data_IF_830896404621
#
_entry.id   IF_830896404621
#
_cell.length_a   1.000
_cell.length_b   1.000
_cell.length_c   1.000
_cell.angle_alpha   90.00
_cell.angle_beta   90.00
_cell.angle_gamma   90.00
#
_symmetry.space_group_name_H-M   'P 1'
#
loop_
_entity.id
_entity.type
_entity.pdbx_description
1 polymer ?
#
# COMPACT_ATOMS: atom_id res chain seq x y z
N UNK A 1 -17.62 34.24 -7.65
CA UNK A 1 -18.28 35.53 -7.84
C UNK A 1 -18.65 36.44 -6.41
N UNK A 2 -19.23 35.71 -5.49
CA UNK A 2 -19.37 36.73 -4.37
C UNK A 2 -18.38 37.75 -3.74
N UNK A 3 -17.22 36.92 -3.44
CA UNK A 3 -15.66 37.37 -3.07
C UNK A 3 -15.34 38.88 -4.23
N UNK A 4 -15.48 38.69 -5.08
CA UNK A 4 -15.45 39.42 -6.20
C UNK A 4 -15.99 40.55 -6.07
N UNK A 5 -17.47 40.55 -5.88
CA UNK A 5 -18.81 41.35 -5.94
C UNK A 5 -18.61 42.15 -4.10
N UNK A 6 -17.64 41.59 -3.41
CA UNK A 6 -17.43 42.25 -1.93
C UNK A 6 -16.61 43.11 -1.86
N UNK A 7 -15.19 42.76 -2.86
CA UNK A 7 -14.20 43.63 -3.57
C UNK A 7 -14.71 44.72 -4.08
N UNK A 8 -15.79 44.57 -5.19
CA UNK A 8 -16.13 45.31 -5.66
C UNK A 8 -17.03 46.80 -5.01
N UNK A 9 -17.51 45.97 -3.93
CA UNK A 9 -18.73 47.08 -3.35
C UNK A 9 -17.62 47.71 -1.94
N UNK A 10 -16.49 47.23 -1.47
CA UNK A 10 -15.32 47.84 -0.65
C UNK A 10 -14.73 48.97 -1.56
N UNK A 11 -14.45 48.46 -2.78
CA UNK A 11 -13.50 49.50 -3.62
C UNK A 11 -13.80 50.57 -3.63
N UNK A 12 -15.74 50.79 -4.00
CA UNK A 12 -16.34 51.91 -4.43
C UNK A 12 -16.86 52.41 -2.81
N UNK A 13 -16.82 51.64 -1.78
CA UNK A 13 -17.25 52.43 -0.30
C UNK A 13 -15.91 53.37 -0.46
N UNK A 14 -14.71 52.53 -0.73
CA UNK A 14 -13.30 53.32 0.03
C UNK A 14 -13.16 54.42 -0.67
N UNK A 15 -13.26 54.46 -1.86
CA UNK A 15 -13.44 55.58 -2.89
C UNK A 15 -14.28 56.80 -2.90
N UNK A 16 -15.45 56.42 -2.39
CA UNK A 16 -16.61 57.50 -2.27
C UNK A 16 -17.18 56.81 -0.79
N UNK A 17 -17.13 57.19 0.16
CA UNK A 17 -17.70 57.17 1.94
C UNK A 17 -19.04 57.51 1.56
N UNK A 18 -19.88 57.28 1.13
CA UNK A 18 -21.46 57.36 1.17
C UNK A 18 -22.07 56.38 1.98
N UNK A 19 -23.44 57.03 2.76
CA UNK A 19 -23.91 55.77 3.73
C UNK A 19 -24.63 54.70 3.03
N UNK A 20 -24.91 54.92 1.73
CA UNK A 20 -25.37 53.99 0.49
C UNK A 20 -24.56 52.85 -0.22
N UNK A 21 -23.02 53.15 0.00
CA UNK A 21 -22.07 52.44 -0.26
C UNK A 21 -21.83 51.72 0.61
N UNK A 22 -22.17 52.33 2.17
CA UNK A 22 -21.23 51.39 3.10
C UNK A 22 -22.87 50.53 3.29
N UNK A 23 -23.79 50.97 2.99
CA UNK A 23 -25.23 49.69 3.37
C UNK A 23 -24.72 48.66 2.17
N UNK A 24 -24.55 49.21 0.76
CA UNK A 24 -23.79 47.93 -0.49
C UNK A 24 -23.04 47.05 -0.10
N UNK A 25 -22.01 48.05 0.11
CA UNK A 25 -21.11 46.79 0.81
C UNK A 25 -20.86 45.89 2.22
N UNK A 26 -22.11 46.00 2.99
CA UNK A 26 -22.60 45.50 4.27
C UNK A 26 -23.39 44.31 3.65
N UNK A 27 -24.44 44.85 2.59
CA UNK A 27 -24.53 43.46 1.90
C UNK A 27 -24.62 42.52 1.44
N UNK A 28 -23.14 43.15 0.38
CA UNK A 28 -22.46 42.10 -0.11
C UNK A 28 -21.08 41.32 0.51
N UNK A 29 -20.96 41.71 2.10
CA UNK A 29 -20.08 41.24 3.11
C UNK A 29 -21.01 40.05 3.54
N UNK A 30 -22.30 40.36 3.75
CA UNK A 30 -23.48 39.82 4.20
C UNK A 30 -23.63 38.24 3.40
N UNK A 31 -23.84 38.96 2.58
CA UNK A 31 -23.64 37.54 1.13
C UNK A 31 -22.64 36.72 1.23
N UNK A 32 -21.60 37.10 1.32
CA UNK A 32 -20.60 36.42 0.88
C UNK A 32 -20.35 35.70 2.09
N UNK A 33 -20.29 36.41 3.62
CA UNK A 33 -20.05 34.98 4.80
C UNK A 33 -21.21 34.11 4.17
N UNK A 34 -22.64 34.31 4.19
CA UNK A 34 -23.56 33.15 3.69
C UNK A 34 -23.06 32.21 2.83
N UNK A 35 -22.63 33.14 1.82
CA UNK A 35 -22.22 31.47 0.68
C UNK A 35 -20.76 31.09 1.06
N UNK A 36 -19.83 31.34 1.69
CA UNK A 36 -18.67 30.81 2.50
C UNK A 36 -19.13 29.84 3.27
N UNK A 37 -19.98 30.01 4.25
CA UNK A 37 -20.47 28.97 4.93
C UNK A 37 -21.45 27.88 4.12
N UNK A 38 -22.40 28.58 3.55
CA UNK A 38 -22.82 27.14 2.74
C UNK A 38 -22.00 26.13 1.88
N UNK A 39 -21.23 27.19 1.23
CA UNK A 39 -19.90 26.32 0.23
C UNK A 39 -19.06 25.28 1.56
N UNK A 40 -18.70 26.05 2.54
CA UNK A 40 -17.90 24.67 3.53
C UNK A 40 -19.09 23.73 4.02
N UNK A 41 -20.36 24.01 3.94
CA UNK A 41 -20.96 23.13 4.44
C UNK A 41 -21.56 22.11 3.64
N UNK A 42 -21.66 22.63 2.51
CA UNK A 42 -22.29 21.53 1.48
C UNK A 42 -21.28 20.74 0.99
N UNK A 43 -19.69 21.22 1.28
CA UNK A 43 -18.67 20.62 0.74
C UNK A 43 -17.67 19.17 1.80
N UNK A 44 -18.49 19.82 2.91
CA UNK A 44 -18.55 18.89 4.40
C UNK A 44 -19.44 17.78 4.17
N UNK A 45 -20.64 17.85 3.63
CA UNK A 45 -21.43 16.43 3.72
C UNK A 45 -21.52 15.77 2.32
N UNK A 46 -20.85 16.32 1.34
CA UNK A 46 -20.27 15.64 0.10
C UNK A 46 -18.90 14.84 0.59
N UNK A 47 -18.26 15.46 1.43
CA UNK A 47 -16.76 14.75 2.02
C UNK A 47 -17.05 13.30 2.66
N UNK A 48 -18.21 13.48 3.43
CA UNK A 48 -18.34 12.35 4.58
C UNK A 48 -19.55 11.31 3.88
N UNK A 49 -20.31 11.62 2.91
CA UNK A 49 -21.39 10.97 2.57
C UNK A 49 -20.15 10.10 1.39
N UNK A 50 -19.37 10.21 1.22
CA UNK A 50 -18.54 9.37 0.60
C UNK A 50 -17.67 8.36 1.39
N UNK A 51 -18.37 8.36 2.53
CA UNK A 51 -17.49 7.08 3.52
C UNK A 51 -18.91 5.99 3.88
N UNK A 52 -18.39 5.06 2.84
CA UNK A 52 -19.46 3.96 3.17
C UNK A 52 -18.95 2.79 3.74
N UNK A 53 -19.91 1.42 3.63
CA UNK A 53 -19.00 0.40 4.85
C UNK A 53 -17.82 0.08 3.83
N UNK A 54 -17.90 0.15 2.77
CA UNK A 54 -16.49 -0.45 1.77
C UNK A 54 -15.52 0.36 2.35
N UNK A 55 -15.29 1.48 2.76
CA UNK A 55 -14.33 2.43 2.46
C UNK A 55 -13.02 1.48 3.83
N UNK A 56 -12.31 1.53 3.66
CA UNK A 56 -11.17 0.92 4.71
C UNK A 56 -10.73 1.78 5.71
N UNK A 57 -10.30 0.99 6.96
CA UNK A 57 -10.36 2.18 7.96
C UNK A 57 -8.51 2.98 8.17
N UNK A 58 -8.15 2.43 6.78
CA UNK A 58 -6.90 3.24 6.33
C UNK A 58 -7.53 4.81 5.88
N UNK A 59 -8.31 4.65 5.10
CA UNK A 59 -8.76 5.86 4.05
C UNK A 59 -9.68 6.75 5.20
N UNK A 60 -10.49 5.97 5.77
CA UNK A 60 -11.25 6.86 7.09
C UNK A 60 -10.46 7.32 8.31
N UNK A 61 -9.51 6.66 8.20
CA UNK A 61 -8.55 7.58 9.44
C UNK A 61 -7.34 8.69 8.66
N UNK A 62 -7.21 8.60 7.41
CA UNK A 62 -6.92 9.30 6.44
C UNK A 62 -7.80 10.82 6.07
N UNK A 63 -9.09 10.31 5.82
CA UNK A 63 -10.39 11.63 5.99
C UNK A 63 -10.16 12.57 7.27
N UNK A 64 -10.12 11.62 8.46
CA UNK A 64 -10.33 12.38 9.97
C UNK A 64 -9.21 13.62 10.57
N UNK A 65 -7.56 12.83 9.04
CA UNK A 65 -6.30 13.82 9.64
C UNK A 65 -6.48 15.17 9.20
N UNK A 66 -7.16 15.04 7.52
CA UNK A 66 -7.30 15.78 6.71
C UNK A 66 -8.25 16.83 7.31
N UNK A 67 -9.29 16.05 8.07
CA UNK A 67 -10.49 17.24 8.51
C UNK A 67 -9.67 17.92 9.84
N UNK A 68 -8.97 17.39 10.80
CA UNK A 68 -8.18 18.11 12.03
C UNK A 68 -7.09 18.72 12.05
N UNK A 69 -7.08 19.28 10.03
CA UNK A 69 -5.52 20.11 10.24
C UNK A 69 -4.45 19.58 10.55
N UNK A 70 -4.71 18.02 10.74
CA UNK A 70 -3.68 17.29 10.93
C UNK A 70 -2.55 16.52 9.80
N UNK A 71 -3.29 16.85 8.79
CA UNK A 71 -2.74 15.90 7.42
C UNK A 71 -1.57 16.32 7.15
N UNK A 72 0.12 15.79 7.06
CA UNK A 72 0.82 16.51 6.98
C UNK A 72 1.01 15.38 5.58
N UNK A 73 0.74 15.67 3.95
CA UNK A 73 1.75 14.63 3.16
C UNK A 73 2.68 15.26 3.46
N UNK A 74 3.73 14.40 3.90
CA UNK A 74 5.08 14.43 3.87
C UNK A 74 5.59 13.37 2.83
N UNK A 75 6.10 14.01 1.59
CA UNK A 75 6.58 13.00 0.75
C UNK A 75 7.85 13.36 1.28
N UNK A 76 8.91 12.53 1.22
CA UNK A 76 10.22 12.66 1.28
C UNK A 76 10.43 13.74 0.07
N UNK A 77 10.83 15.00 0.33
CA UNK A 77 11.34 15.75 -0.78
C UNK A 77 12.70 16.39 -1.20
N UNK A 78 13.37 15.55 -0.19
CA UNK A 78 14.87 15.86 0.16
C UNK A 78 15.44 15.54 0.65
N UNK A 79 16.46 14.63 0.35
CA UNK A 79 17.58 13.82 0.78
C UNK A 79 19.02 14.41 0.70
N UNK A 80 19.98 14.31 1.64
CA UNK A 80 21.53 14.84 1.67
C UNK A 80 22.23 13.59 2.11
N UNK A 81 23.21 13.38 0.67
CA UNK A 81 23.93 12.16 0.42
C UNK A 81 25.19 13.15 0.16
N UNK A 82 26.24 12.63 0.90
CA UNK A 82 27.89 13.08 0.57
C UNK A 82 28.13 14.34 0.83
N UNK A 83 27.20 15.63 1.29
CA UNK A 83 27.46 16.55 1.05
C UNK A 83 26.38 17.41 -0.11
N UNK A 84 25.63 16.51 -0.98
CA UNK A 84 24.80 16.65 -1.79
C UNK A 84 23.01 16.89 -1.59
N UNK A 85 22.79 17.84 -1.75
CA UNK A 85 21.13 18.00 -1.53
C UNK A 85 20.36 17.12 -3.05
N UNK A 86 19.39 16.11 -2.65
CA UNK A 86 19.04 15.48 -3.83
C UNK A 86 17.34 15.66 -3.30
N UNK A 87 17.06 16.44 -4.65
CA UNK A 87 15.50 16.54 -4.48
C UNK A 87 15.05 15.86 -5.29
N UNK A 88 15.01 15.38 -6.62
CA UNK A 88 14.56 14.23 -7.46
C UNK A 88 13.97 13.00 -7.19
N UNK A 89 12.52 12.72 -7.30
CA UNK A 89 12.26 11.36 -6.92
C UNK A 89 12.87 10.71 -7.52
N UNK A 90 13.70 9.55 -8.44
CA UNK A 90 14.33 8.86 -8.91
C UNK A 90 15.82 9.35 -8.65
N UNK A 91 16.28 10.42 -8.44
CA UNK A 91 17.32 9.98 -7.35
C UNK A 91 17.61 9.93 -5.79
N UNK A 92 16.39 10.35 -5.06
CA UNK A 92 16.01 10.05 -3.93
C UNK A 92 15.58 8.22 -3.86
N UNK A 93 15.39 7.87 -4.84
CA UNK A 93 15.05 6.50 -4.57
C UNK A 93 16.16 5.44 -5.07
N UNK A 94 17.11 6.06 -6.03
CA UNK A 94 18.33 5.42 -6.10
C UNK A 94 19.36 5.66 -4.68
N UNK A 95 19.53 6.96 -4.24
CA UNK A 95 20.25 7.27 -2.94
C UNK A 95 19.74 6.17 -1.92
N UNK A 96 18.24 6.02 -2.01
CA UNK A 96 18.22 4.90 -0.80
C UNK A 96 18.39 3.53 -0.86
N UNK A 97 18.55 3.27 -2.15
CA UNK A 97 18.56 1.74 -2.74
C UNK A 97 19.93 1.40 -2.34
N UNK A 98 21.17 2.64 -2.97
CA UNK A 98 22.41 2.53 -2.49
C UNK A 98 22.83 2.49 -0.84
N UNK A 99 22.45 3.95 -0.28
CA UNK A 99 22.47 3.61 1.25
C UNK A 99 21.82 2.05 1.88
N UNK A 100 20.85 1.62 1.53
CA UNK A 100 20.48 -0.04 1.84
C UNK A 100 21.39 -1.31 1.63
N UNK A 101 21.97 -0.88 -0.10
CA UNK A 101 22.83 -2.12 -0.64
C UNK A 101 24.40 -1.97 0.47
N UNK A 102 24.83 -0.76 0.40
CA UNK A 102 25.78 -0.19 1.78
C UNK A 102 25.92 -0.68 3.12
N UNK A 103 24.83 -0.60 3.41
CA UNK A 103 24.47 -0.89 4.60
C UNK A 103 24.45 -2.21 4.94
N UNK A 104 23.78 -3.19 3.95
CA UNK A 104 23.67 -4.47 4.06
C UNK A 104 24.47 -5.26 3.26
N UNK A 105 25.59 -4.67 2.72
CA UNK A 105 27.24 -4.90 2.39
C UNK A 105 27.28 -6.18 3.37
N UNK A 106 28.06 -7.82 3.10
CA UNK A 106 29.03 -8.33 3.76
C UNK A 106 30.00 -7.62 4.36
N UNK A 107 30.76 -6.35 3.85
CA UNK A 107 31.48 -5.94 4.10
C UNK A 107 31.75 -5.03 5.75
N UNK A 108 30.24 -4.81 5.91
CA UNK A 108 30.07 -4.41 7.32
C UNK A 108 29.85 -5.93 8.22
N UNK A 109 29.95 -6.90 8.15
CA UNK A 109 29.72 -8.00 9.00
C UNK A 109 30.64 -8.11 9.67
N UNK A 110 30.40 -8.28 11.19
CA UNK A 110 31.92 -8.49 12.24
C UNK A 110 32.77 -9.40 11.54
N UNK A 111 34.27 -10.29 12.33
CA UNK A 111 35.18 -11.26 11.40
C UNK A 111 33.86 -11.97 12.13
N UNK A 112 33.66 -12.59 13.12
CA UNK A 112 32.46 -13.57 13.21
C UNK A 112 32.03 -14.17 12.22
N UNK A 113 30.71 -13.11 12.29
CA UNK A 113 29.90 -13.48 11.00
C UNK A 113 30.44 -13.73 9.57
N UNK A 114 31.36 -12.84 9.40
CA UNK A 114 32.09 -13.47 7.74
C UNK A 114 32.72 -14.95 7.82
N UNK A 115 33.33 -15.34 8.35
CA UNK A 115 34.19 -16.24 8.77
C UNK A 115 32.70 -17.38 8.52
N UNK A 116 31.79 -17.00 9.40
CA UNK A 116 31.05 -18.10 9.63
C UNK A 116 30.36 -18.26 8.27
N UNK A 117 29.76 -17.00 7.55
CA UNK A 117 29.37 -16.92 6.24
C UNK A 117 30.15 -17.83 5.30
N UNK A 118 31.22 -17.68 4.97
CA UNK A 118 32.39 -18.49 3.95
C UNK A 118 32.59 -19.57 4.15
N UNK A 119 32.64 -20.35 5.65
CA UNK A 119 33.07 -21.02 5.89
C UNK A 119 32.01 -22.38 6.39
N UNK A 120 30.91 -21.58 6.80
CA UNK A 120 29.72 -22.56 7.10
C UNK A 120 28.45 -22.55 5.66
N UNK A 121 28.36 -21.12 5.11
CA UNK A 121 27.06 -21.25 4.52
C UNK A 121 27.25 -21.39 3.16
N UNK A 122 28.15 -20.90 2.62
CA UNK A 122 28.41 -20.58 1.42
C UNK A 122 29.07 -22.06 0.80
N UNK A 123 29.33 -22.69 1.80
CA UNK A 123 30.51 -24.15 1.52
C UNK A 123 28.96 -25.15 1.11
N UNK A 124 27.97 -25.18 1.92
CA UNK A 124 27.05 -25.70 1.98
C UNK A 124 26.02 -26.14 0.11
N UNK A 125 26.51 -26.54 -0.92
CA UNK A 125 25.52 -26.76 -2.12
C UNK A 125 24.27 -27.28 -2.13
N UNK A 126 22.92 -26.51 -1.83
CA UNK A 126 21.48 -26.66 -2.20
C UNK A 126 21.50 -27.68 -3.03
N UNK A 127 21.30 -28.62 -2.26
CA UNK A 127 20.39 -29.34 -3.44
C UNK A 127 19.02 -29.36 -3.53
N UNK A 128 18.69 -28.49 -5.01
CA UNK A 128 17.09 -28.30 -5.35
C UNK A 128 16.65 -29.54 -5.84
N UNK A 129 17.12 -31.10 -5.88
CA UNK A 129 16.71 -32.05 -5.97
C UNK A 129 15.24 -32.42 -4.90
N UNK A 130 14.32 -32.44 -5.47
CA UNK A 130 13.02 -32.53 -4.44
C UNK A 130 11.89 -34.19 -5.21
N UNK A 131 12.14 -34.70 -4.57
CA UNK A 131 10.89 -35.73 -4.69
C UNK A 131 9.61 -35.38 -5.01
N UNK A 132 8.87 -34.23 -5.15
CA UNK A 132 7.76 -33.70 -5.04
C UNK A 132 6.66 -33.94 -4.04
N UNK A 133 7.02 -35.02 -3.51
CA UNK A 133 6.11 -35.56 -2.55
C UNK A 133 5.91 -34.89 -1.14
N UNK A 134 5.93 -33.50 -1.11
CA UNK A 134 6.14 -32.60 0.20
C UNK A 134 4.50 -32.48 -0.04
N UNK A 135 3.76 -32.36 1.51
CA UNK A 135 2.67 -32.42 1.53
C UNK A 135 2.20 -30.73 1.01
N UNK A 136 3.19 -29.75 0.66
CA UNK A 136 3.00 -28.56 -0.28
C UNK A 136 2.38 -29.05 -1.92
N UNK A 137 3.22 -29.84 -2.30
CA UNK A 137 2.38 -30.48 -4.04
C UNK A 137 1.41 -31.27 -3.79
N UNK A 138 1.07 -31.60 -2.26
CA UNK A 138 -0.75 -32.32 -2.39
C UNK A 138 -1.79 -31.57 -3.33
N UNK A 139 -2.74 -32.02 -3.83
CA UNK A 139 -3.62 -31.31 -4.45
C UNK A 139 -4.71 -30.37 -3.91
N UNK A 140 -4.73 -29.22 -4.23
CA UNK A 140 -5.41 -28.08 -3.52
C UNK A 140 -6.87 -28.53 -3.21
N UNK A 141 -6.88 -28.39 -1.89
CA UNK A 141 -8.39 -29.05 -1.35
C UNK A 141 -9.47 -27.86 -1.69
N UNK A 142 -10.58 -28.11 -1.86
CA UNK A 142 -11.70 -27.11 -1.65
C UNK A 142 -11.89 -26.06 -0.96
N UNK A 143 -11.42 -27.00 0.61
CA UNK A 143 -11.51 -26.08 2.00
C UNK A 143 -10.67 -24.67 1.51
N UNK A 144 -9.28 -25.21 1.17
CA UNK A 144 -8.39 -24.30 1.07
C UNK A 144 -8.65 -23.24 0.23
N UNK A 145 -8.90 -23.53 -0.90
CA UNK A 145 -9.61 -22.85 -2.34
C UNK A 145 -10.59 -21.58 -1.47
N UNK A 146 -11.27 -22.18 -0.88
CA UNK A 146 -12.86 -21.46 -0.14
C UNK A 146 -12.41 -20.08 0.74
N UNK A 147 -10.93 -20.42 1.58
CA UNK A 147 -10.66 -19.55 2.17
C UNK A 147 -9.45 -18.99 1.91
N UNK A 148 -8.87 -19.49 0.87
CA UNK A 148 -8.09 -18.63 0.13
C UNK A 148 -9.05 -17.80 -1.03
N UNK A 149 -9.94 -17.83 -1.36
CA UNK A 149 -11.17 -17.04 -1.87
C UNK A 149 -11.80 -16.30 -0.78
N UNK A 150 -12.37 -16.24 0.77
CA UNK A 150 -12.21 -15.16 1.12
C UNK A 150 -11.39 -14.32 1.69
N UNK A 151 -10.18 -14.64 2.13
CA UNK A 151 -9.21 -13.87 2.26
C UNK A 151 -8.47 -13.26 0.91
N UNK A 152 -8.78 -13.19 -0.19
CA UNK A 152 -8.57 -12.60 -1.24
C UNK A 152 -9.21 -11.06 -1.03
N UNK A 153 -8.79 -10.00 -1.51
CA UNK A 153 -9.41 -8.78 -1.90
C UNK A 153 -9.90 -8.77 -2.66
N UNK A 154 -11.11 -7.40 -2.59
CA UNK A 154 -12.09 -7.29 -3.80
C UNK A 154 -11.44 -6.73 -4.84
N UNK A 155 -10.28 -7.26 -5.76
CA UNK A 155 -9.62 -7.04 -6.56
C UNK A 155 -10.05 -7.13 -8.27
N UNK A 156 -10.77 -6.36 -9.50
CA UNK A 156 -10.67 -7.77 -10.56
C UNK A 156 -9.45 -7.49 -11.32
N UNK A 157 -9.05 -9.22 -11.46
CA UNK A 157 -8.39 -9.50 -12.47
C UNK A 157 -7.68 -8.68 -13.87
N UNK A 158 -7.47 -8.85 -14.67
CA UNK A 158 -6.60 -8.51 -15.78
C UNK A 158 -7.35 -8.62 -16.75
N UNK A 159 -8.38 -10.11 -16.86
CA UNK A 159 -9.53 -9.74 -17.53
C UNK A 159 -10.84 -9.48 -16.87
N UNK A 160 -10.87 -8.35 -15.90
CA UNK A 160 -11.94 -7.56 -15.81
C UNK A 160 -12.90 -8.23 -14.55
N UNK A 161 -12.81 -10.00 -14.18
CA UNK A 161 -13.51 -10.40 -13.74
C UNK A 161 -13.31 -10.18 -11.72
N UNK A 162 -14.13 -9.71 -11.14
CA UNK A 162 -13.73 -9.41 -10.17
C UNK A 162 -14.33 -10.41 -8.97
N UNK A 163 -13.34 -10.41 -7.98
CA UNK A 163 -13.28 -11.94 -6.99
C UNK A 163 -14.71 -12.34 -5.85
N UNK A 164 -15.32 -11.00 -6.09
CA UNK A 164 -16.92 -11.18 -5.53
C UNK A 164 -17.86 -12.30 -6.58
N UNK A 165 -17.32 -12.55 -8.33
CA UNK A 165 -18.15 -13.36 -8.60
C UNK A 165 -17.57 -14.87 -8.70
N UNK A 166 -16.47 -15.14 -8.05
CA UNK A 166 -15.80 -16.51 -7.62
C UNK A 166 -16.80 -16.92 -6.75
N UNK A 167 -17.27 -16.06 -5.25
CA UNK A 167 -17.87 -16.68 -4.37
C UNK A 167 -19.56 -17.51 -4.56
N UNK A 168 -20.09 -16.96 -6.02
CA UNK A 168 -21.19 -17.58 -6.42
C UNK A 168 -21.04 -18.98 -7.13
N UNK A 169 -20.01 -19.06 -7.71
CA UNK A 169 -19.62 -20.14 -8.33
C UNK A 169 -20.03 -21.56 -7.54
N UNK A 170 -20.92 -22.19 -8.40
CA UNK A 170 -21.27 -23.44 -8.16
C UNK A 170 -20.19 -24.22 -7.95
N UNK A 171 -20.45 -25.22 -6.54
CA UNK A 171 -19.35 -26.45 -6.29
C UNK A 171 -18.49 -27.27 -7.24
N UNK A 172 -19.63 -27.51 -8.28
CA UNK A 172 -19.10 -28.20 -9.70
C UNK A 172 -17.57 -27.54 -10.60
N UNK A 173 -18.12 -26.40 -10.54
CA UNK A 173 -17.08 -25.32 -11.33
C UNK A 173 -15.95 -25.14 -10.79
N UNK A 174 -16.05 -24.57 -9.30
CA UNK A 174 -14.73 -24.95 -8.26
C UNK A 174 -13.95 -26.16 -8.44
N UNK A 175 -14.47 -27.07 -8.10
CA UNK A 175 -13.48 -28.26 -8.25
C UNK A 175 -13.30 -28.49 -9.83
N UNK A 176 -13.80 -28.07 -10.56
CA UNK A 176 -13.18 -28.08 -12.23
C UNK A 176 -11.97 -27.29 -12.23
N UNK A 177 -11.87 -26.26 -11.26
CA UNK A 177 -11.32 -24.98 -11.47
C UNK A 177 -9.98 -25.26 -10.59
N UNK A 178 -10.05 -26.24 -9.40
CA UNK A 178 -8.98 -26.58 -8.72
C UNK A 178 -7.89 -27.69 -9.65
N UNK A 179 -8.97 -28.39 -10.60
CA UNK A 179 -8.02 -29.10 -11.72
C UNK A 179 -7.18 -28.77 -12.48
N UNK A 180 -7.98 -27.76 -12.65
CA UNK A 180 -7.04 -26.88 -14.18
C UNK A 180 -5.97 -25.92 -13.36
N UNK A 181 -5.91 -25.12 -12.19
CA UNK A 181 -5.31 -24.30 -11.53
C UNK A 181 -3.38 -25.31 -11.65
N UNK A 182 -3.94 -27.04 -10.92
CA UNK A 182 -3.36 -28.12 -10.80
C UNK A 182 -2.59 -28.82 -12.20
N UNK A 183 -3.13 -28.44 -13.28
CA UNK A 183 -2.53 -28.46 -14.41
C UNK A 183 -2.03 -27.59 -15.33
N UNK A 184 -1.82 -26.33 -14.97
CA UNK A 184 -1.29 -25.17 -15.86
C UNK A 184 -0.15 -24.50 -15.21
N UNK A 185 0.38 -25.12 -13.97
CA UNK A 185 1.71 -24.82 -13.29
C UNK A 185 2.23 -23.65 -13.21
N UNK A 186 1.55 -22.29 -14.13
CA UNK A 186 2.22 -21.15 -13.94
C UNK A 186 1.16 -20.24 -14.09
N UNK A 187 0.89 -18.90 -13.28
CA UNK A 187 -0.24 -17.93 -13.92
C UNK A 187 0.23 -17.62 -14.99
N UNK A 188 -0.78 -17.38 -16.10
CA UNK A 188 -0.46 -16.66 -17.60
C UNK A 188 0.00 -15.20 -16.92
N UNK A 189 -0.47 -14.28 -15.82
CA UNK A 189 -0.51 -12.88 -15.94
C UNK A 189 0.32 -12.53 -14.49
N UNK A 190 0.90 -12.01 -14.03
CA UNK A 190 0.74 -11.21 -12.66
C UNK A 190 0.04 -9.96 -12.90
N UNK A 191 -0.86 -9.30 -11.85
CA UNK A 191 -1.54 -8.09 -12.10
C UNK A 191 -0.05 -6.91 -11.73
N UNK A 192 -0.97 -5.80 -12.39
CA UNK A 192 0.57 -4.60 -12.55
C UNK A 192 0.58 -3.97 -11.31
N UNK A 193 -0.62 -3.97 -10.39
CA UNK A 193 -0.32 -3.61 -9.21
C UNK A 193 0.34 -4.81 -7.78
N UNK A 194 2.03 -4.80 -8.00
CA UNK A 194 2.85 -5.20 -7.15
C UNK A 194 2.54 -5.91 -5.59
N UNK A 195 0.98 -6.75 -6.07
CA UNK A 195 0.44 -7.38 -4.99
C UNK A 195 0.51 -9.29 -5.72
N UNK A 196 1.49 -9.70 -4.80
CA UNK A 196 1.69 -11.05 -4.88
C UNK A 196 0.78 -11.87 -4.49
N UNK A 197 -0.69 -12.29 -5.73
CA UNK A 197 -1.25 -13.47 -5.12
C UNK A 197 -1.19 -14.40 -3.92
N UNK A 198 -1.98 -14.39 -2.66
CA UNK A 198 -1.97 -15.19 -1.91
C UNK A 198 -2.45 -17.16 -2.17
N UNK A 199 -2.25 -16.59 -3.27
CA UNK A 199 -2.56 -18.35 -4.22
C UNK A 199 -1.55 -19.08 -4.40
N UNK A 200 -0.27 -18.77 -4.40
CA UNK A 200 0.88 -19.37 -4.50
C UNK A 200 1.10 -19.44 -2.96
N UNK A 201 0.86 -20.66 -2.12
CA UNK A 201 2.08 -21.23 -1.53
C UNK A 201 3.13 -21.22 -1.52
N UNK A 202 3.43 -19.91 -1.62
CA UNK A 202 5.01 -19.28 -1.58
C UNK A 202 5.73 -20.17 -1.41
N UNK A 203 6.67 -21.17 -2.30
CA UNK A 203 7.88 -21.46 -1.63
C UNK A 203 8.31 -21.12 -0.81
N UNK A 204 8.54 -21.42 0.48
CA UNK A 204 8.95 -21.12 1.68
C UNK A 204 10.43 -21.77 1.73
N UNK A 205 11.04 -21.76 0.78
CA UNK A 205 12.66 -22.12 0.81
C UNK A 205 13.01 -21.31 2.00
N UNK A 206 12.62 -19.96 2.47
CA UNK A 206 12.99 -19.14 3.47
C UNK A 206 12.87 -19.92 5.05
N UNK A 207 11.53 -20.24 4.94
CA UNK A 207 11.06 -21.02 6.25
C UNK A 207 12.01 -22.10 6.63
N UNK A 208 12.06 -23.23 5.84
CA UNK A 208 12.90 -24.18 5.23
C UNK A 208 14.50 -24.01 5.56
N UNK A 209 14.62 -23.07 5.11
CA UNK A 209 16.38 -22.49 5.69
C UNK A 209 16.58 -21.76 6.91
N UNK A 210 15.12 -21.36 7.73
CA UNK A 210 15.51 -20.60 9.07
C UNK A 210 15.33 -21.59 9.99
N UNK A 211 14.52 -22.95 9.92
CA UNK A 211 14.43 -24.79 10.47
C UNK A 211 15.62 -25.24 10.64
N UNK A 212 16.44 -25.05 9.46
CA UNK A 212 17.54 -25.86 9.37
C UNK A 212 19.05 -24.96 10.09
N UNK A 213 19.08 -23.71 9.83
CA UNK A 213 19.72 -22.56 10.50
C UNK A 213 19.65 -23.05 12.27
N UNK A 214 18.14 -22.88 12.36
CA UNK A 214 18.34 -22.87 13.69
C UNK A 214 18.56 -24.64 14.39
N UNK A 215 18.57 -25.36 14.11
CA UNK A 215 19.18 -26.61 14.31
C UNK A 215 20.55 -26.76 14.00
N UNK A 216 21.24 -26.09 13.29
CA UNK A 216 22.54 -25.89 12.84
C UNK A 216 23.03 -25.51 14.04
N UNK A 217 22.74 -24.07 15.37
CA UNK A 217 23.26 -23.25 15.59
C UNK A 217 22.95 -23.42 17.05
N UNK A 218 22.46 -25.05 17.65
CA UNK A 218 22.55 -25.59 18.83
C UNK A 218 23.61 -26.57 19.27
N UNK A 219 24.81 -26.14 19.81
CA UNK A 219 25.20 -27.19 19.89
C UNK A 219 24.37 -27.83 21.28
N UNK A 220 24.73 -29.68 20.85
CA UNK A 220 24.31 -30.46 21.53
C UNK A 220 24.55 -30.15 23.21
N UNK A 221 23.83 -29.56 23.84
CA UNK A 221 23.95 -29.48 25.41
C UNK A 221 23.14 -29.87 26.44
N UNK A 222 23.34 -31.56 25.56
CA UNK A 222 22.94 -32.33 26.64
C UNK A 222 23.48 -33.83 26.80
N UNK A 223 24.81 -33.92 27.84
CA UNK A 223 25.09 -34.81 28.10
C UNK A 223 24.41 -36.82 28.20
#
# INVERSE_FOLDING_TARGET
MAKKDQNKAWNRFRRYPTPDNMIAFNKARARARKIHRQRKRETWIKYVSNITCSTSSKEVWNKIRKLSGKYSASPVSMLVSNGVSVNTIPDIANTLAETFAKTSSCDNYTPCISSAKASREERVKLNFSSSNEEGYNSPLTLRELRTALHRSGNTAGPDGLHTILCYGICPKVLSLLSHCLIASGKPTCFPHSGVMPTFYRFQSLAKIQHQQLITALLPSQVA
#
